data_IF_127081677259
#
_entry.id   IF_127081677259
#
_cell.length_a   1.000
_cell.length_b   1.000
_cell.length_c   1.000
_cell.angle_alpha   90.00
_cell.angle_beta   90.00
_cell.angle_gamma   90.00
#
_symmetry.space_group_name_H-M   'P 1'
#
loop_
_entity.id
_entity.type
_entity.pdbx_description
1 polymer ?
#
# COMPACT_ATOMS: atom_id res chain seq x y z
N UNK A 1 -6.20 -41.17 3.27
CA UNK A 1 -6.10 -42.64 3.70
C UNK A 1 -5.43 -43.74 3.07
N UNK A 2 -4.29 -44.05 2.83
CA UNK A 2 -3.59 -44.94 2.06
C UNK A 2 -3.88 -46.07 2.27
N UNK A 3 -5.16 -46.56 1.87
CA UNK A 3 -5.92 -47.88 1.61
C UNK A 3 -5.84 -48.11 0.06
N UNK A 4 -5.04 -48.55 -0.52
CA UNK A 4 -5.10 -48.54 -2.00
C UNK A 4 -5.90 -49.87 -2.63
N UNK A 5 -6.54 -49.23 -3.82
CA UNK A 5 -7.53 -50.88 -4.19
C UNK A 5 -7.20 -51.21 -5.57
N UNK A 6 -7.08 -52.20 -5.88
CA UNK A 6 -6.77 -52.44 -7.52
C UNK A 6 -7.96 -53.48 -8.07
N UNK A 7 -8.03 -53.05 -9.04
CA UNK A 7 -9.03 -54.03 -10.30
C UNK A 7 -7.58 -54.82 -11.24
N UNK A 8 -8.27 -56.26 -11.01
CA UNK A 8 -7.70 -57.15 -12.15
C UNK A 8 -8.20 -57.28 -12.66
N UNK A 9 -7.86 -57.25 -14.30
CA UNK A 9 -8.35 -57.94 -15.39
C UNK A 9 -7.45 -59.03 -15.60
N UNK A 10 -7.94 -60.34 -15.80
CA UNK A 10 -7.87 -61.50 -16.03
C UNK A 10 -8.31 -62.48 -16.93
N UNK A 11 -7.93 -63.26 -18.30
CA UNK A 11 -8.61 -64.08 -19.17
C UNK A 11 -9.73 -65.15 -18.69
N UNK A 12 -10.72 -65.09 -19.16
CA UNK A 12 -11.97 -66.09 -18.99
C UNK A 12 -11.72 -67.45 -17.86
N UNK A 13 -11.10 -67.67 -18.16
CA UNK A 13 -10.43 -69.45 -17.83
C UNK A 13 -9.62 -69.45 -16.42
N UNK A 14 -9.29 -68.06 -16.20
CA UNK A 14 -8.55 -68.23 -14.46
C UNK A 14 -9.97 -68.69 -13.57
N UNK A 15 -9.74 -69.24 -12.37
CA UNK A 15 -10.41 -69.74 -11.69
C UNK A 15 -9.57 -69.47 -9.92
N UNK A 16 -8.41 -68.98 -10.13
CA UNK A 16 -7.65 -68.68 -8.84
C UNK A 16 -7.01 -67.12 -9.37
N UNK A 17 -7.36 -66.40 -8.21
CA UNK A 17 -6.64 -64.99 -8.38
C UNK A 17 -5.77 -64.93 -6.91
N UNK A 18 -4.55 -64.29 -6.76
CA UNK A 18 -3.67 -64.21 -5.00
C UNK A 18 -3.00 -63.34 -5.57
N UNK A 19 -3.00 -62.14 -4.43
CA UNK A 19 -2.18 -61.47 -4.71
C UNK A 19 -1.11 -60.97 -3.10
N UNK A 20 0.11 -60.34 -3.44
CA UNK A 20 0.76 -60.03 -2.53
C UNK A 20 1.70 -58.40 -2.75
N UNK A 21 1.92 -58.27 -1.33
CA UNK A 21 2.28 -56.95 -1.82
C UNK A 21 4.14 -57.22 -0.16
N UNK A 22 4.21 -58.15 -0.47
CA UNK A 22 5.25 -58.24 0.64
C UNK A 22 6.33 -59.63 -0.12
N UNK A 23 6.25 -59.17 -1.61
CA UNK A 23 7.05 -59.99 -2.45
C UNK A 23 7.04 -61.76 -2.11
N UNK A 24 5.61 -61.66 -1.79
CA UNK A 24 5.25 -63.25 -1.61
C UNK A 24 5.33 -64.02 -0.20
N UNK A 25 5.14 -63.59 0.44
CA UNK A 25 5.48 -63.75 1.93
C UNK A 25 4.19 -64.01 2.63
N UNK A 26 3.39 -63.16 2.07
CA UNK A 26 1.69 -63.12 2.78
C UNK A 26 0.88 -63.57 1.59
N UNK A 27 0.37 -64.25 1.53
CA UNK A 27 -0.81 -64.35 -0.20
C UNK A 27 -2.12 -64.35 -0.02
N UNK A 28 -2.72 -62.89 -0.44
CA UNK A 28 -4.22 -63.25 -0.07
C UNK A 28 -5.08 -63.36 -1.13
N UNK A 29 -5.95 -64.58 -1.09
CA UNK A 29 -6.66 -64.77 -2.04
C UNK A 29 -8.04 -64.35 -2.50
N UNK A 30 -7.81 -63.80 -3.33
CA UNK A 30 -9.25 -62.51 -3.85
C UNK A 30 -10.50 -63.46 -4.35
N UNK A 31 -11.28 -63.05 -4.18
CA UNK A 31 -12.65 -63.51 -4.98
C UNK A 31 -13.43 -62.56 -5.84
N UNK A 32 -14.16 -62.73 -6.52
CA UNK A 32 -15.31 -61.97 -7.48
C UNK A 32 -16.14 -61.26 -6.21
N UNK A 33 -16.22 -59.63 -6.51
CA UNK A 33 -17.59 -59.19 -6.08
C UNK A 33 -19.17 -59.93 -6.89
N UNK A 34 -20.06 -58.68 -6.46
CA UNK A 34 -21.04 -58.91 -6.69
C UNK A 34 -21.28 -58.67 -8.33
N UNK A 35 -20.10 -57.97 -8.73
CA UNK A 35 -20.05 -57.29 -10.31
C UNK A 35 -19.21 -58.42 -11.01
N UNK A 36 -18.69 -59.56 -10.59
CA UNK A 36 -17.74 -60.87 -11.11
C UNK A 36 -16.65 -59.97 -11.51
N UNK A 37 -16.07 -58.95 -10.78
CA UNK A 37 -14.52 -58.53 -11.17
C UNK A 37 -14.01 -58.74 -9.65
N UNK A 38 -12.88 -58.90 -10.14
CA UNK A 38 -11.46 -59.00 -9.40
C UNK A 38 -11.22 -57.87 -8.38
N UNK A 39 -11.12 -57.71 -7.33
CA UNK A 39 -10.75 -56.33 -6.61
C UNK A 39 -10.07 -56.99 -5.60
N UNK A 40 -8.93 -56.27 -5.54
CA UNK A 40 -7.67 -56.51 -3.78
C UNK A 40 -7.70 -54.94 -3.71
N UNK A 41 -8.49 -54.92 -2.31
CA UNK A 41 -8.46 -53.83 -1.27
C UNK A 41 -6.98 -54.27 -0.43
N UNK A 42 -6.24 -53.46 0.06
CA UNK A 42 -5.53 -53.66 0.63
C UNK A 42 -6.30 -53.77 2.43
N UNK A 43 -5.55 -54.79 2.99
CA UNK A 43 -6.40 -54.85 4.47
C UNK A 43 -5.85 -54.01 5.18
N UNK A 44 -4.31 -53.60 4.88
CA UNK A 44 -3.73 -52.21 5.42
C UNK A 44 -3.31 -51.01 5.22
N UNK A 45 -3.61 -49.89 6.34
CA UNK A 45 -2.65 -49.00 6.05
C UNK A 45 -1.79 -48.87 5.58
N UNK A 46 -1.06 -48.51 4.61
CA UNK A 46 0.10 -48.69 3.89
C UNK A 46 0.92 -47.07 4.16
N UNK A 47 1.95 -47.54 4.79
CA UNK A 47 3.27 -45.98 4.92
C UNK A 47 3.75 -45.77 3.50
N UNK A 48 4.21 -44.41 3.50
CA UNK A 48 4.95 -44.38 2.76
C UNK A 48 6.51 -44.81 1.95
N UNK A 49 6.47 -44.98 0.83
CA UNK A 49 7.18 -45.99 0.08
C UNK A 49 7.15 -46.54 -0.79
N UNK A 50 7.59 -47.33 -2.13
CA UNK A 50 7.75 -48.04 -2.95
C UNK A 50 7.32 -49.32 -2.92
N UNK A 51 5.97 -49.73 -3.45
CA UNK A 51 5.06 -51.13 -2.91
C UNK A 51 5.23 -52.01 -4.74
N UNK A 52 5.57 -52.97 -4.89
CA UNK A 52 5.14 -54.07 -5.55
C UNK A 52 4.06 -55.01 -5.22
N UNK A 53 2.89 -54.68 -5.74
CA UNK A 53 1.60 -55.56 -6.27
C UNK A 53 2.16 -56.88 -6.78
N UNK A 54 2.45 -57.70 -6.53
CA UNK A 54 2.70 -59.29 -7.40
C UNK A 54 1.40 -59.72 -7.36
N UNK A 55 0.64 -60.32 -8.45
CA UNK A 55 -0.88 -60.99 -8.98
C UNK A 55 -0.03 -62.29 -9.33
N UNK A 56 -0.87 -63.16 -9.15
CA UNK A 56 -1.02 -64.40 -9.66
C UNK A 56 -2.35 -64.97 -10.13
N UNK A 57 -1.94 -65.26 -11.18
CA UNK A 57 -3.45 -66.38 -11.77
C UNK A 57 -3.00 -67.72 -12.38
N UNK A 58 -4.22 -68.45 -11.78
CA UNK A 58 -4.10 -70.27 -12.18
C UNK A 58 -5.14 -70.31 -13.27
N UNK A 59 -4.95 -70.84 -13.93
CA UNK A 59 -6.54 -71.79 -14.76
C UNK A 59 -7.13 -73.28 -14.60
N UNK A 60 -8.25 -73.48 -14.92
CA UNK A 60 -8.67 -74.51 -15.08
C UNK A 60 -7.44 -75.91 -15.44
N UNK A 61 -6.60 -75.55 -16.11
CA UNK A 61 -5.73 -76.27 -16.38
C UNK A 61 -4.48 -76.53 -15.45
N UNK A 62 -4.51 -75.89 -14.37
CA UNK A 62 -3.25 -75.61 -13.41
C UNK A 62 -2.13 -74.74 -13.38
N UNK A 63 -2.19 -74.07 -14.72
CA UNK A 63 -1.12 -72.82 -15.71
C UNK A 63 -1.03 -71.91 -14.54
N UNK A 64 0.24 -71.47 -14.48
CA UNK A 64 -0.02 -69.94 -13.55
C UNK A 64 1.17 -68.95 -14.06
N UNK A 65 0.30 -67.73 -14.02
CA UNK A 65 0.64 -66.88 -14.25
C UNK A 65 1.48 -65.69 -13.54
N UNK A 66 1.98 -64.79 -13.40
CA UNK A 66 2.33 -63.32 -12.80
C UNK A 66 2.67 -62.45 -13.39
N UNK A 67 2.10 -61.06 -12.69
CA UNK A 67 2.13 -60.07 -13.05
C UNK A 67 2.67 -58.87 -11.75
N UNK A 68 3.90 -58.14 -11.78
CA UNK A 68 4.08 -57.29 -11.37
C UNK A 68 3.60 -55.71 -11.58
N UNK A 69 3.46 -55.10 -10.23
CA UNK A 69 2.89 -53.34 -10.52
C UNK A 69 3.81 -52.68 -9.30
N UNK A 70 4.64 -51.74 -9.78
CA UNK A 70 5.27 -50.66 -9.07
C UNK A 70 4.36 -49.79 -8.79
N UNK A 71 4.02 -49.48 -7.69
CA UNK A 71 3.80 -47.99 -7.47
C UNK A 71 4.17 -47.69 -5.98
N UNK A 72 3.57 -45.98 -5.49
CA UNK A 72 4.37 -45.25 -4.58
C UNK A 72 3.04 -44.97 -3.42
N UNK A 73 3.41 -44.81 -2.70
CA UNK A 73 2.55 -44.35 -1.52
C UNK A 73 3.37 -42.43 -0.95
N UNK A 74 2.62 -41.81 -1.35
CA UNK A 74 2.92 -40.87 -0.93
C UNK A 74 1.70 -39.91 -0.30
N UNK A 75 1.68 -39.37 1.40
CA UNK A 75 0.61 -38.54 2.34
C UNK A 75 1.37 -37.77 2.61
N UNK A 76 2.87 -36.78 1.87
CA UNK A 76 3.61 -36.30 2.73
C UNK A 76 2.96 -34.85 1.52
N UNK A 77 2.67 -33.16 2.19
CA UNK A 77 3.48 -32.67 1.44
C UNK A 77 3.85 -31.40 2.48
N UNK A 78 4.89 -30.79 2.76
CA UNK A 78 4.97 -29.60 3.37
C UNK A 78 3.88 -28.08 3.18
N UNK A 79 4.17 -27.65 4.21
CA UNK A 79 2.82 -26.34 4.20
C UNK A 79 3.89 -25.59 3.29
N UNK A 80 3.43 -24.73 2.54
CA UNK A 80 4.73 -23.37 1.81
C UNK A 80 4.43 -22.28 2.42
N UNK A 81 5.69 -21.76 2.40
CA UNK A 81 5.73 -20.38 3.34
C UNK A 81 5.59 -19.33 1.85
N UNK A 82 4.89 -17.84 2.16
CA UNK A 82 5.30 -16.74 1.04
C UNK A 82 5.77 -15.78 2.10
N UNK A 83 6.91 -15.17 1.17
CA UNK A 83 6.99 -13.33 1.60
C UNK A 83 7.41 -12.57 0.43
N UNK A 84 7.08 -10.97 0.73
CA UNK A 84 7.81 -10.08 -0.13
C UNK A 84 9.13 -10.65 -0.25
N UNK A 85 9.81 -10.73 -1.78
CA UNK A 85 11.06 -11.03 -2.27
C UNK A 85 11.92 -9.61 -1.33
N UNK A 86 13.32 -9.76 -1.60
CA UNK A 86 14.24 -8.94 -0.84
C UNK A 86 14.17 -7.81 -1.63
N UNK A 87 13.90 -6.20 -1.20
CA UNK A 87 13.66 -4.83 -1.60
C UNK A 87 12.52 -5.21 -2.26
N UNK A 88 11.13 -5.94 -1.59
CA UNK A 88 9.70 -5.27 -2.34
C UNK A 88 8.92 -4.79 -0.73
N UNK A 89 9.73 -4.69 -0.12
CA UNK A 89 9.02 -4.11 1.18
C UNK A 89 9.54 -2.82 1.00
N UNK A 90 9.21 -1.61 0.79
CA UNK A 90 9.59 -0.03 1.04
C UNK A 90 9.35 0.64 2.12
N UNK A 91 9.39 1.65 1.90
CA UNK A 91 9.15 2.81 3.25
C UNK A 91 10.86 2.87 4.40
N UNK A 92 10.72 2.97 5.63
CA UNK A 92 11.84 3.01 6.64
C UNK A 92 11.80 1.80 7.08
N UNK A 93 10.50 0.82 7.13
CA UNK A 93 10.65 -0.23 7.86
C UNK A 93 10.73 -1.53 6.78
N UNK A 94 11.56 -2.09 6.26
CA UNK A 94 11.08 -3.26 5.32
C UNK A 94 11.23 -4.58 5.59
N UNK A 95 10.30 -4.46 6.96
CA UNK A 95 9.51 -5.87 7.53
C UNK A 95 8.05 -5.82 7.79
N UNK A 96 7.83 -4.92 7.35
CA UNK A 96 5.98 -5.00 8.20
C UNK A 96 5.37 -5.07 6.75
N UNK A 97 5.77 -5.04 5.74
CA UNK A 97 5.19 -5.81 4.41
C UNK A 97 4.16 -4.22 3.61
N UNK A 98 4.44 -3.57 3.86
CA UNK A 98 3.91 -2.08 3.75
C UNK A 98 4.68 -1.52 2.44
N UNK A 99 4.05 -1.49 0.83
CA UNK A 99 5.14 -1.16 -0.24
C UNK A 99 4.35 -0.24 -0.82
N UNK A 100 5.06 0.72 -1.79
CA UNK A 100 4.67 1.17 -2.86
C UNK A 100 5.20 0.68 -4.28
N UNK A 101 5.61 -0.55 -3.80
CA UNK A 101 5.55 -1.11 -5.30
C UNK A 101 4.18 -2.27 -5.73
N UNK A 102 3.51 -1.11 -6.75
CA UNK A 102 1.98 -1.94 -6.79
C UNK A 102 2.24 -3.42 -7.45
N UNK A 103 3.43 -3.91 -8.23
CA UNK A 103 3.11 -5.21 -8.42
C UNK A 103 4.67 -6.00 -7.39
N UNK A 104 4.26 -6.22 -6.43
CA UNK A 104 5.71 -6.79 -5.62
C UNK A 104 5.63 -7.96 -6.20
N UNK A 105 6.97 -8.19 -5.80
CA UNK A 105 7.55 -9.62 -5.87
C UNK A 105 7.47 -10.37 -5.05
N UNK A 106 6.95 -11.95 -4.83
CA UNK A 106 6.75 -12.99 -3.25
C UNK A 106 7.79 -13.98 -4.06
N UNK A 107 8.79 -14.25 -2.97
CA UNK A 107 8.97 -15.41 -2.76
C UNK A 107 8.03 -16.55 -2.16
N UNK A 108 8.46 -18.01 -2.35
CA UNK A 108 7.35 -19.01 -2.01
C UNK A 108 8.85 -20.36 -1.19
N UNK A 109 8.11 -20.70 -0.22
CA UNK A 109 9.61 -21.76 0.45
C UNK A 109 8.73 -22.92 0.79
N UNK A 110 9.49 -23.60 1.43
CA UNK A 110 9.20 -25.09 2.10
C UNK A 110 8.37 -25.75 0.54
N UNK A 111 8.57 -25.67 -0.74
CA UNK A 111 8.27 -26.48 -1.45
C UNK A 111 8.27 -27.48 -2.01
N UNK A 112 8.12 -28.83 -2.00
CA UNK A 112 8.49 -30.29 -1.85
C UNK A 112 9.16 -30.56 -3.39
N UNK A 113 9.68 -31.11 -3.37
CA UNK A 113 10.55 -31.35 -5.30
C UNK A 113 9.17 -32.24 -6.42
N UNK A 114 8.36 -32.93 -5.31
CA UNK A 114 7.54 -33.25 -6.54
C UNK A 114 5.77 -32.71 -6.46
N UNK A 115 6.18 -31.32 -6.21
CA UNK A 115 5.31 -30.65 -6.83
C UNK A 115 5.02 -30.22 -7.73
N UNK A 116 3.88 -30.32 -8.57
CA UNK A 116 2.95 -30.18 -10.04
C UNK A 116 2.55 -28.77 -9.81
N UNK A 117 2.24 -28.09 -9.09
CA UNK A 117 1.33 -27.04 -8.95
C UNK A 117 1.82 -26.41 -7.86
N UNK A 118 1.73 -24.70 -8.24
CA UNK A 118 2.06 -23.29 -7.37
C UNK A 118 1.40 -22.83 -7.51
N UNK A 119 0.06 -22.03 -7.12
CA UNK A 119 -0.90 -21.20 -6.87
C UNK A 119 -0.83 -20.37 -5.67
N UNK A 120 -0.50 -19.21 -6.16
CA UNK A 120 -0.85 -17.63 -5.33
C UNK A 120 -2.27 -17.16 -5.59
N UNK A 121 -2.91 -17.09 -4.50
CA UNK A 121 -4.31 -16.26 -4.21
C UNK A 121 -4.39 -15.00 -3.73
N UNK A 122 -4.21 -13.51 -4.18
CA UNK A 122 -4.51 -12.67 -3.89
C UNK A 122 -6.25 -12.37 -4.14
N UNK A 123 -6.93 -11.48 -3.08
CA UNK A 123 -8.31 -10.88 -3.26
C UNK A 123 -9.36 -12.12 -3.65
N UNK A 124 -9.06 -13.54 -3.12
CA UNK A 124 -9.69 -14.63 -4.45
C UNK A 124 -9.80 -14.89 -5.44
N UNK A 125 -8.54 -14.33 -5.86
CA UNK A 125 -7.82 -14.74 -7.63
C UNK A 125 -7.05 -15.56 -7.31
N UNK A 126 -6.71 -16.37 -7.86
CA UNK A 126 -5.78 -17.60 -8.42
C UNK A 126 -4.75 -16.97 -10.08
N UNK A 127 -3.41 -17.58 -9.03
CA UNK A 127 -1.86 -16.95 -9.67
C UNK A 127 -1.14 -18.24 -10.06
N UNK A 128 -0.23 -18.49 -11.06
CA UNK A 128 0.25 -19.53 -11.41
C UNK A 128 1.75 -19.13 -10.60
N UNK A 129 2.47 -19.58 -9.97
CA UNK A 129 4.05 -18.72 -9.49
C UNK A 129 4.85 -19.79 -10.62
N UNK A 130 5.82 -18.91 -10.36
CA UNK A 130 7.12 -19.44 -11.47
C UNK A 130 8.56 -19.82 -10.73
N UNK A 131 8.67 -20.73 -11.64
CA UNK A 131 10.28 -21.85 -10.87
C UNK A 131 11.22 -20.93 -11.37
N UNK A 132 12.49 -20.24 -10.58
CA UNK A 132 13.15 -19.26 -10.63
C UNK A 132 14.37 -20.28 -9.69
N UNK A 133 15.69 -20.78 -11.04
CA UNK A 133 16.48 -21.07 -10.03
C UNK A 133 15.85 -22.75 -9.28
N UNK A 134 16.44 -22.76 -8.09
CA UNK A 134 15.56 -23.51 -7.08
C UNK A 134 14.68 -23.16 -6.62
N UNK A 135 14.23 -21.99 -6.33
CA UNK A 135 12.98 -21.47 -5.71
C UNK A 135 11.70 -21.32 -6.61
N UNK A 136 10.90 -20.65 -5.98
CA UNK A 136 9.45 -20.28 -6.65
C UNK A 136 8.97 -18.87 -6.32
N UNK A 137 8.54 -18.04 -7.10
CA UNK A 137 8.72 -16.62 -7.28
C UNK A 137 7.24 -16.31 -7.92
N UNK A 138 6.72 -15.43 -7.46
CA UNK A 138 5.34 -14.50 -8.08
C UNK A 138 5.49 -13.48 -8.02
N UNK A 139 5.30 -12.90 -9.25
CA UNK A 139 4.78 -10.94 -9.61
C UNK A 139 3.72 -11.00 -10.47
N UNK A 140 2.62 -10.24 -9.88
CA UNK A 140 1.63 -9.95 -10.76
C UNK A 140 1.69 -9.48 -12.07
N UNK A 141 0.56 -9.83 -12.99
CA UNK A 141 1.07 -9.08 -14.43
C UNK A 141 0.54 -7.67 -14.65
N UNK A 142 -0.28 -7.45 -13.72
CA UNK A 142 -0.78 -5.85 -13.50
C UNK A 142 -0.83 -5.22 -12.03
N UNK A 143 -0.73 -3.56 -12.20
CA UNK A 143 -0.55 -3.14 -11.06
C UNK A 143 -2.12 -3.49 -10.22
N UNK A 144 -1.63 -3.82 -9.07
CA UNK A 144 -2.95 -4.13 -7.48
C UNK A 144 -2.62 -2.56 -7.16
N UNK A 145 -4.27 -1.97 -7.20
CA UNK A 145 -4.69 -1.03 -6.21
C UNK A 145 -4.50 -1.23 -4.93
N UNK A 146 -4.52 -0.09 -3.99
CA UNK A 146 -3.89 0.44 -2.89
C UNK A 146 -4.90 -0.38 -2.19
N UNK A 147 -4.86 -0.65 -1.06
CA UNK A 147 -5.46 -1.28 0.37
C UNK A 147 -4.46 -2.60 0.14
N UNK A 148 -5.35 -3.48 1.33
CA UNK A 148 -4.74 -4.76 2.10
C UNK A 148 -4.85 -5.83 1.67
N UNK A 149 -4.27 -6.76 1.25
CA UNK A 149 -4.14 -7.97 0.76
C UNK A 149 -4.03 -9.23 1.90
N UNK A 150 -4.82 -10.30 2.11
CA UNK A 150 -4.66 -11.55 2.55
C UNK A 150 -3.71 -12.16 1.40
N UNK A 151 -2.49 -13.04 1.42
CA UNK A 151 -1.81 -13.58 -0.27
C UNK A 151 -1.42 -15.01 0.89
N UNK A 152 -1.93 -16.00 -0.10
CA UNK A 152 -1.81 -17.68 0.45
C UNK A 152 -1.38 -18.16 -0.66
N UNK A 153 -0.79 -19.26 -0.51
CA UNK A 153 -0.02 -19.71 -1.43
C UNK A 153 -0.43 -21.73 -1.53
N UNK A 154 -0.59 -21.73 -2.16
CA UNK A 154 -1.57 -23.88 -2.12
C UNK A 154 -0.55 -23.70 -3.40
N UNK A 155 -0.04 -25.61 -3.03
CA UNK A 155 0.52 -26.33 -3.56
C UNK A 155 0.06 -28.00 -3.29
N UNK A 156 0.69 -28.66 -5.03
CA UNK A 156 0.00 -29.61 -5.42
C UNK A 156 0.89 -30.62 -5.75
N UNK A 157 0.81 -31.80 -5.24
CA UNK A 157 2.02 -32.70 -5.48
C UNK A 157 1.30 -34.49 -6.66
N UNK A 158 2.39 -35.09 -6.93
CA UNK A 158 2.37 -35.75 -8.41
C UNK A 158 1.05 -36.88 -7.83
N UNK A 159 1.37 -36.86 -6.32
CA UNK A 159 0.17 -37.68 -5.71
C UNK A 159 -1.15 -37.23 -5.69
N UNK A 160 -1.63 -35.63 -5.76
CA UNK A 160 -2.57 -35.04 -5.69
C UNK A 160 -2.83 -34.48 -3.76
N UNK A 161 -1.38 -34.80 -3.13
CA UNK A 161 -1.60 -34.07 -1.58
C UNK A 161 -1.92 -32.43 -1.73
N UNK A 162 -2.88 -31.67 -0.92
CA UNK A 162 -2.22 -30.47 -1.21
C UNK A 162 -2.15 -29.65 0.34
N UNK A 163 -1.57 -28.70 0.13
CA UNK A 163 -1.52 -27.79 1.37
C UNK A 163 -1.28 -26.29 1.22
N UNK A 164 -1.78 -25.19 2.24
CA UNK A 164 -1.83 -23.94 1.21
C UNK A 164 -1.33 -23.13 3.20
N UNK A 165 -0.42 -22.09 2.58
CA UNK A 165 0.23 -21.12 4.00
C UNK A 165 -0.77 -20.47 4.42
N UNK A 166 0.64 -20.23 5.79
CA UNK A 166 -0.99 -18.75 7.01
C UNK A 166 -1.00 -17.89 5.17
N UNK A 167 -2.18 -16.82 5.46
CA UNK A 167 -2.00 -16.20 5.01
C UNK A 167 -0.96 -14.55 5.46
N UNK A 168 -0.13 -14.51 4.30
CA UNK A 168 0.43 -13.20 4.35
C UNK A 168 -0.05 -11.81 4.37
N UNK A 169 -0.62 -10.98 5.27
CA UNK A 169 -0.80 -9.72 5.12
C UNK A 169 0.43 -8.66 4.71
N UNK A 170 -0.32 -8.05 3.45
CA UNK A 170 0.72 -6.83 2.72
C UNK A 170 -0.31 -5.70 2.12
N UNK A 171 0.05 -4.76 2.60
CA UNK A 171 -0.70 -3.17 2.60
C UNK A 171 0.42 -2.80 0.43
N UNK A 172 -0.72 -2.93 -0.33
CA UNK A 172 -0.03 -2.04 -1.44
C UNK A 172 -0.90 -0.22 -0.67
N UNK A 173 0.15 0.64 -0.85
CA UNK A 173 0.12 1.91 -0.78
C UNK A 173 1.34 2.64 -1.81
N UNK A 174 0.51 3.53 -2.87
CA UNK A 174 0.99 3.84 -3.86
C UNK A 174 1.17 5.32 -3.92
N UNK A 175 0.59 6.18 -2.75
CA UNK A 175 0.43 7.40 -2.81
C UNK A 175 0.17 8.15 -1.43
N UNK A 176 0.95 9.53 -1.17
CA UNK A 176 1.24 9.88 0.14
C UNK A 176 0.32 11.61 -0.32
N UNK A 177 -0.50 11.79 0.87
CA UNK A 177 -1.48 13.06 0.77
C UNK A 177 -1.00 14.16 1.23
N UNK A 178 -1.19 15.13 0.59
CA UNK A 178 -1.26 16.83 1.66
C UNK A 178 -2.56 17.28 1.17
N UNK A 179 -3.63 17.07 2.27
CA UNK A 179 -4.57 17.73 2.68
C UNK A 179 -5.12 18.83 2.73
N UNK A 180 -4.15 19.92 3.29
CA UNK A 180 -4.24 21.30 3.02
C UNK A 180 -3.00 21.82 3.52
N UNK A 181 -2.54 23.32 3.38
CA UNK A 181 -1.65 23.77 4.05
C UNK A 181 -2.55 24.93 3.76
N UNK A 182 -2.53 26.26 4.83
CA UNK A 182 -2.97 26.98 5.51
C UNK A 182 -2.38 28.18 6.15
N UNK A 183 -1.68 29.72 6.00
CA UNK A 183 -1.56 30.27 6.65
C UNK A 183 -2.66 30.93 7.75
N UNK A 184 -1.86 30.17 8.72
CA UNK A 184 -2.76 30.71 10.20
C UNK A 184 -2.96 31.93 10.87
N UNK A 185 -1.92 33.00 10.23
CA UNK A 185 -1.92 34.29 10.34
C UNK A 185 -1.80 35.68 9.56
N UNK A 186 -3.12 34.63 8.65
CA UNK A 186 -3.53 35.80 7.79
C UNK A 186 -4.17 36.87 8.66
N UNK A 187 -4.13 37.71 8.11
CA UNK A 187 -4.51 39.36 8.95
C UNK A 187 -5.05 40.32 7.58
N UNK A 188 -5.95 41.30 8.22
CA UNK A 188 -6.09 42.43 7.31
C UNK A 188 -7.70 41.90 7.29
N UNK A 189 -8.19 42.71 5.81
CA UNK A 189 -9.40 42.97 5.47
C UNK A 189 -9.97 41.39 5.06
N UNK A 190 -9.53 40.21 4.89
CA UNK A 190 -9.36 38.87 4.92
C UNK A 190 -8.80 38.35 5.45
N UNK A 191 -9.35 36.71 5.54
CA UNK A 191 -8.91 35.64 6.67
C UNK A 191 -8.35 34.50 5.99
N UNK A 192 -8.41 34.56 4.39
CA UNK A 192 -8.27 33.51 3.86
C UNK A 192 -7.47 33.78 1.90
N UNK A 193 -6.96 34.83 2.37
CA UNK A 193 -6.05 35.57 1.04
C UNK A 193 -4.97 35.54 0.95
N UNK A 194 -4.52 35.25 1.94
CA UNK A 194 -3.16 34.39 2.23
C UNK A 194 -2.00 35.57 1.97
N UNK A 195 -2.57 36.88 2.95
CA UNK A 195 -1.71 38.46 3.25
C UNK A 195 -1.64 38.58 4.42
N UNK A 196 -0.30 38.85 5.30
CA UNK A 196 -0.40 39.04 6.33
C UNK A 196 0.56 40.14 6.71
N UNK A 197 0.56 40.53 8.09
CA UNK A 197 1.25 41.67 8.58
C UNK A 197 2.27 40.79 9.62
N UNK A 198 1.86 40.18 9.73
CA UNK A 198 2.80 38.81 10.57
C UNK A 198 4.64 38.73 9.94
N UNK A 199 5.18 39.62 10.13
CA UNK A 199 6.35 39.00 9.04
C UNK A 199 7.56 37.48 10.02
N UNK A 200 6.34 36.51 10.79
CA UNK A 200 6.82 35.36 11.71
C UNK A 200 5.80 34.84 10.90
N UNK A 201 5.25 34.13 9.86
CA UNK A 201 4.00 33.61 10.28
C UNK A 201 4.06 32.39 10.19
N UNK A 202 2.72 32.09 10.74
CA UNK A 202 2.42 30.49 11.49
C UNK A 202 1.52 29.57 10.24
N UNK A 203 1.92 28.59 10.03
CA UNK A 203 1.20 27.69 8.70
C UNK A 203 0.84 26.28 9.71
N UNK A 204 -0.36 25.43 9.28
CA UNK A 204 -0.68 24.43 9.55
C UNK A 204 -0.99 23.54 8.57
N UNK A 205 -0.92 22.31 8.53
CA UNK A 205 0.00 21.83 7.61
C UNK A 205 -1.04 20.62 7.95
N UNK A 206 -2.26 19.81 6.99
CA UNK A 206 -2.88 18.42 7.45
C UNK A 206 -2.70 17.57 6.41
N UNK A 207 -2.33 16.67 6.33
CA UNK A 207 -2.04 15.17 5.79
C UNK A 207 -2.20 14.22 6.35
N UNK A 208 -2.89 12.73 5.30
CA UNK A 208 -2.84 11.65 5.78
C UNK A 208 -2.75 11.01 6.90
N UNK A 209 -3.07 9.79 7.09
CA UNK A 209 -3.00 9.47 8.74
C UNK A 209 -1.30 8.74 8.70
N UNK A 210 -1.31 8.18 7.75
CA UNK A 210 -0.01 7.47 7.38
C UNK A 210 1.62 7.91 7.23
N UNK A 211 1.36 9.39 7.13
CA UNK A 211 2.42 10.49 6.95
C UNK A 211 3.45 10.54 8.25
N UNK A 212 4.91 9.83 8.15
CA UNK A 212 5.82 9.73 9.02
C UNK A 212 6.26 10.89 9.14
N UNK A 213 7.04 11.43 7.85
CA UNK A 213 7.51 13.05 7.49
C UNK A 213 6.94 13.79 7.19
N UNK A 214 7.19 15.42 7.80
CA UNK A 214 6.87 16.63 7.06
C UNK A 214 8.23 17.09 7.44
N UNK A 215 8.78 17.78 6.11
CA UNK A 215 9.10 18.95 6.05
C UNK A 215 9.15 19.90 5.07
N UNK A 216 9.45 21.07 5.51
CA UNK A 216 9.06 22.67 4.91
C UNK A 216 10.46 23.31 4.36
N UNK A 217 10.14 24.46 3.70
CA UNK A 217 11.48 25.19 3.46
C UNK A 217 10.78 26.71 3.08
N UNK A 218 11.14 27.95 2.81
CA UNK A 218 10.55 29.38 2.50
C UNK A 218 11.63 29.35 1.64
N UNK A 219 10.90 29.96 0.36
CA UNK A 219 11.63 30.97 -0.67
C UNK A 219 12.43 29.63 -1.23
N UNK A 220 12.67 28.26 -1.26
CA UNK A 220 12.95 27.08 -1.82
C UNK A 220 14.61 27.59 -1.38
N UNK A 221 14.67 28.03 0.11
CA UNK A 221 15.66 27.37 0.95
C UNK A 221 16.86 26.15 0.58
N UNK A 222 17.80 26.46 0.75
CA UNK A 222 18.92 25.06 0.32
C UNK A 222 18.52 24.34 1.78
N UNK A 223 18.42 24.23 3.06
CA UNK A 223 18.34 23.35 4.05
C UNK A 223 16.38 23.25 4.27
N UNK A 224 15.86 22.04 4.59
CA UNK A 224 14.73 22.01 4.88
C UNK A 224 14.41 21.75 6.68
N UNK A 225 13.65 22.26 7.02
CA UNK A 225 13.06 22.15 8.30
C UNK A 225 12.07 20.95 8.74
N UNK A 226 12.47 19.94 9.16
CA UNK A 226 11.65 19.04 10.02
C UNK A 226 10.43 19.25 10.51
N UNK A 227 9.02 19.16 10.50
CA UNK A 227 8.41 19.28 11.55
C UNK A 227 8.31 18.12 12.37
N UNK A 228 7.26 17.93 13.40
CA UNK A 228 6.95 17.28 14.46
C UNK A 228 5.15 17.26 14.93
N UNK A 229 4.47 15.80 13.94
CA UNK A 229 3.27 16.16 14.19
C UNK A 229 2.43 16.11 15.79
N UNK A 230 1.38 17.32 15.83
CA UNK A 230 0.76 17.69 16.90
C UNK A 230 -0.10 17.13 17.70
N UNK A 231 -0.30 16.73 19.11
CA UNK A 231 -1.29 15.97 19.24
C UNK A 231 -2.83 15.48 19.21
N UNK A 232 -3.10 17.18 17.90
CA UNK A 232 -4.43 16.90 17.23
C UNK A 232 -4.39 16.51 15.99
N UNK A 233 -3.25 16.03 15.46
CA UNK A 233 -3.07 15.19 13.86
C UNK A 233 -2.29 16.10 13.26
N UNK A 234 -2.01 17.65 13.46
CA UNK A 234 -1.49 18.63 12.47
C UNK A 234 -0.40 18.76 12.86
N UNK A 235 -0.08 19.01 11.43
CA UNK A 235 1.48 19.82 11.60
C UNK A 235 1.99 21.23 12.03
N UNK A 236 2.15 21.76 12.59
CA UNK A 236 2.89 23.17 12.85
C UNK A 236 3.78 23.66 12.78
N UNK A 237 4.39 24.60 11.44
CA UNK A 237 5.31 25.01 11.04
C UNK A 237 4.94 26.68 11.91
N UNK A 238 6.14 27.41 12.22
CA UNK A 238 6.28 28.55 12.70
C UNK A 238 7.67 29.06 12.02
N UNK A 239 7.85 30.37 11.40
CA UNK A 239 8.74 30.69 10.61
C UNK A 239 9.25 31.74 12.17
N UNK A 240 11.55 31.14 11.68
CA UNK A 240 11.68 31.52 12.82
C UNK A 240 12.49 32.73 13.03
N UNK A 241 12.76 33.35 11.50
CA UNK A 241 13.23 34.54 11.37
C UNK A 241 12.09 35.79 10.47
N UNK A 242 12.19 36.50 10.78
CA UNK A 242 11.69 37.63 10.41
C UNK A 242 11.44 37.65 8.89
N UNK A 243 10.51 37.74 7.70
CA UNK A 243 10.58 37.35 6.46
C UNK A 243 10.65 39.41 6.18
N UNK A 244 11.09 39.56 4.93
CA UNK A 244 11.02 41.14 4.39
C UNK A 244 9.56 41.19 3.81
N UNK A 245 8.75 42.34 3.61
CA UNK A 245 7.55 42.59 2.54
C UNK A 245 8.46 42.07 1.57
N UNK A 246 6.75 41.45 0.99
CA UNK A 246 6.78 40.81 -0.56
C UNK A 246 6.27 39.51 -0.35
N UNK A 247 6.13 39.13 -1.71
CA UNK A 247 5.51 37.52 -2.26
C UNK A 247 6.53 36.67 -1.59
N UNK A 248 6.66 35.25 -0.89
CA UNK A 248 7.02 34.45 -0.18
C UNK A 248 6.21 33.23 -0.70
N UNK A 249 6.82 31.89 -0.59
CA UNK A 249 6.67 30.79 -1.02
C UNK A 249 6.34 29.39 0.11
N UNK A 250 6.34 28.73 0.79
CA UNK A 250 6.21 27.92 1.33
C UNK A 250 5.89 26.74 0.43
N UNK A 251 7.22 25.89 0.81
CA UNK A 251 6.88 24.01 0.08
C UNK A 251 7.19 22.93 1.04
N UNK A 252 6.29 22.46 1.35
CA UNK A 252 5.86 21.18 1.96
C UNK A 252 6.44 20.08 1.45
N UNK A 253 6.58 19.21 1.87
CA UNK A 253 6.86 17.78 1.06
C UNK A 253 6.98 16.69 2.40
N UNK A 254 5.91 15.50 2.13
CA UNK A 254 5.52 14.47 2.99
C UNK A 254 6.17 13.53 2.29
N UNK A 255 6.75 12.49 3.05
CA UNK A 255 6.77 10.83 3.13
C UNK A 255 5.83 9.93 4.02
N UNK A 256 5.14 9.37 3.68
CA UNK A 256 4.31 8.20 4.20
C UNK A 256 4.91 6.86 4.66
N UNK A 257 4.00 6.09 5.23
CA UNK A 257 5.31 4.66 6.05
C UNK A 257 5.59 3.72 4.65
N UNK A 258 5.00 3.86 3.65
CA UNK A 258 5.65 2.95 2.44
C UNK A 258 6.77 3.43 1.65
N UNK A 259 6.79 4.71 2.38
CA UNK A 259 8.23 5.78 1.37
C UNK A 259 7.56 6.85 0.19
N UNK A 260 6.10 6.74 -0.07
CA UNK A 260 5.65 7.71 -1.07
C UNK A 260 5.89 9.21 -0.61
N UNK A 261 6.38 9.89 -1.20
CA UNK A 261 6.49 11.70 -1.14
C UNK A 261 5.00 12.25 -1.94
N UNK A 262 5.22 13.62 -1.37
CA UNK A 262 4.15 13.96 -2.18
C UNK A 262 4.97 15.64 -1.77
N UNK A 263 4.00 16.92 -2.41
CA UNK A 263 4.53 18.32 -2.40
C UNK A 263 3.43 18.92 -2.70
N UNK A 264 3.50 19.94 -1.84
CA UNK A 264 2.17 21.33 -1.84
C UNK A 264 2.77 22.81 -1.71
N UNK A 265 3.35 23.43 -2.45
CA UNK A 265 3.17 24.58 -2.51
C UNK A 265 2.23 26.02 -1.92
N UNK A 266 2.20 26.95 -1.22
CA UNK A 266 1.11 28.11 -0.32
C UNK A 266 2.10 29.17 -0.81
N UNK A 267 1.41 29.99 -1.67
CA UNK A 267 2.15 31.35 -2.14
C UNK A 267 1.54 31.89 -0.92
N UNK A 268 2.54 33.35 -0.33
CA UNK A 268 1.93 33.83 0.69
C UNK A 268 2.31 35.17 0.86
N UNK A 269 1.83 36.45 1.07
CA UNK A 269 2.87 37.76 0.80
C UNK A 269 2.44 38.31 2.34
N UNK A 270 3.37 39.06 3.00
CA UNK A 270 4.18 39.84 4.15
C UNK A 270 4.29 41.21 3.72
N UNK A 271 2.87 41.90 4.37
CA UNK A 271 3.24 43.48 4.23
C UNK A 271 2.59 43.84 5.65
N UNK A 272 4.16 44.26 6.02
CA UNK A 272 3.91 44.81 7.21
C UNK A 272 3.76 46.40 7.39
N UNK A 273 3.66 47.29 6.50
CA UNK A 273 3.77 48.79 5.96
C UNK A 273 2.56 49.18 5.65
N UNK A 274 2.72 50.80 6.24
CA UNK A 274 1.19 51.57 5.98
C UNK A 274 1.88 53.00 6.29
N UNK A 275 1.75 53.28 5.09
CA UNK A 275 2.20 54.58 4.75
C UNK A 275 1.23 55.72 5.56
N UNK A 276 1.80 56.81 6.27
CA UNK A 276 0.73 57.58 6.98
C UNK A 276 -0.43 58.67 6.07
N UNK A 277 -1.08 58.41 5.62
CA UNK A 277 -1.79 58.95 4.92
C UNK A 277 -1.83 60.96 4.82
N UNK A 278 -1.42 61.89 4.07
CA UNK A 278 -1.55 63.29 4.25
C UNK A 278 -3.37 63.97 3.66
N UNK A 279 -2.96 64.88 5.25
CA UNK A 279 -4.72 65.51 4.45
C UNK A 279 -4.63 67.14 4.50
N UNK A 280 -4.68 67.54 2.96
CA UNK A 280 -4.48 69.27 2.89
C UNK A 280 -6.06 69.64 2.20
N UNK A 281 -5.73 70.79 2.73
CA UNK A 281 -7.31 71.59 2.33
C UNK A 281 -7.30 71.93 0.55
N UNK A 282 -8.40 71.43 -0.40
CA UNK A 282 -8.00 71.77 -1.74
C UNK A 282 -7.64 73.24 -1.91
N UNK A 283 -6.41 73.17 -2.51
CA UNK A 283 -6.02 74.60 -2.98
C UNK A 283 -7.25 75.70 -3.81
N UNK A 284 -7.91 75.07 -4.21
CA UNK A 284 -9.16 75.85 -4.84
C UNK A 284 -10.78 76.52 -3.94
N UNK A 285 -10.17 75.95 -2.17
CA UNK A 285 -11.18 75.81 -1.64
C UNK A 285 -9.99 77.08 -0.40
N UNK A 286 -8.65 77.13 -0.46
CA UNK A 286 -8.04 78.03 0.53
C UNK A 286 -8.81 79.20 -0.24
N UNK A 287 -9.40 80.07 0.90
CA UNK A 287 -9.79 81.07 0.19
C UNK A 287 -9.61 82.64 1.82
N UNK A 288 -8.84 83.58 0.81
CA UNK A 288 -8.81 84.76 1.37
C UNK A 288 -7.41 85.60 0.48
N UNK A 289 -6.56 86.42 1.28
CA UNK A 289 -5.32 86.80 0.52
C UNK A 289 -4.45 86.21 0.13
N UNK A 290 -4.00 84.80 1.12
CA UNK A 290 -2.96 83.77 1.15
C UNK A 290 -3.93 82.76 0.49
N UNK A 291 -3.55 82.07 -0.30
CA UNK A 291 -3.68 80.45 -0.66
C UNK A 291 -3.60 78.95 -0.35
N UNK A 292 -1.85 79.75 0.67
CA UNK A 292 -1.85 78.29 1.42
C UNK A 292 -1.87 78.69 2.81
N UNK A 293 -2.42 79.16 3.39
CA UNK A 293 -2.78 79.45 4.97
C UNK A 293 -3.69 78.67 5.49
N UNK A 294 -4.61 77.58 4.14
CA UNK A 294 -5.67 76.71 5.24
C UNK A 294 -6.85 77.21 5.54
N UNK A 295 -7.16 78.41 5.48
CA UNK A 295 -8.18 79.49 5.76
C UNK A 295 -9.71 79.62 4.51
N UNK A 296 -10.60 79.11 5.26
CA UNK A 296 -11.69 78.93 4.36
C UNK A 296 -12.80 79.38 5.12
N UNK A 297 -14.07 80.44 4.07
CA UNK A 297 -14.80 80.69 3.90
C UNK A 297 -16.29 79.74 3.70
N UNK A 298 -15.50 78.80 3.45
CA UNK A 298 -16.48 77.51 2.13
C UNK A 298 -16.88 76.66 3.46
N UNK A 299 -18.29 76.53 3.73
CA UNK A 299 -18.74 75.70 5.03
C UNK A 299 -18.88 74.03 4.60
N UNK A 300 -18.25 73.65 3.30
CA UNK A 300 -18.18 72.64 2.83
C UNK A 300 -16.98 72.35 2.05
N UNK A 301 -15.54 72.19 2.67
CA UNK A 301 -14.31 72.17 2.61
C UNK A 301 -14.08 71.10 1.53
N UNK A 302 -13.67 71.31 0.43
CA UNK A 302 -12.88 69.45 -0.08
C UNK A 302 -11.35 69.86 0.62
N UNK A 303 -11.27 68.49 1.38
CA UNK A 303 -9.70 68.01 1.42
C UNK A 303 -9.34 67.12 0.40
N UNK A 304 -8.08 67.18 -0.11
CA UNK A 304 -7.46 65.99 -1.10
C UNK A 304 -6.56 65.34 0.35
N UNK A 305 -7.06 63.86 0.42
CA UNK A 305 -6.34 62.91 1.10
C UNK A 305 -5.10 62.30 0.01
N UNK A 306 -4.02 62.27 0.49
CA UNK A 306 -2.70 61.85 -0.29
C UNK A 306 -1.87 60.57 0.31
N UNK A 307 -0.71 60.31 -0.18
CA UNK A 307 0.29 59.54 0.38
C UNK A 307 -0.69 57.94 1.32
N UNK A 308 -1.52 57.57 0.51
CA UNK A 308 -2.37 56.30 0.98
C UNK A 308 -2.17 55.20 0.22
N UNK A 309 -1.53 53.56 0.32
CA UNK A 309 -1.24 52.78 -0.16
C UNK A 309 -2.06 52.06 -1.11
N UNK A 310 -1.85 51.25 -1.97
CA UNK A 310 -2.70 51.39 -2.59
C UNK A 310 -3.48 50.02 -2.92
N UNK A 311 -3.34 49.46 -1.22
CA UNK A 311 -4.06 48.15 -1.08
C UNK A 311 -4.85 48.84 0.53
N UNK A 312 -4.70 49.80 0.74
CA UNK A 312 -5.85 50.65 1.88
C UNK A 312 -7.36 50.30 1.38
N UNK A 313 -7.85 49.89 1.83
CA UNK A 313 -9.79 49.27 1.75
C UNK A 313 -10.76 50.27 2.25
N UNK A 314 -10.00 51.01 3.08
CA UNK A 314 -11.04 52.20 4.03
C UNK A 314 -10.10 53.33 4.41
N UNK A 315 -11.25 54.36 4.32
CA UNK A 315 -10.67 55.81 4.72
C UNK A 315 -11.56 56.28 5.54
N UNK A 316 -11.20 56.87 6.82
CA UNK A 316 -12.51 57.37 7.81
C UNK A 316 -11.36 58.78 8.14
N UNK A 317 -12.40 59.85 7.58
CA UNK A 317 -11.67 61.40 8.24
C UNK A 317 -12.50 61.75 9.25
N UNK A 318 -12.19 62.43 10.44
CA UNK A 318 -12.87 62.86 12.05
C UNK A 318 -12.79 64.24 11.61
N UNK A 319 -14.02 64.89 12.23
CA UNK A 319 -13.91 66.18 11.98
C UNK A 319 -14.36 66.54 13.07
N UNK A 320 -13.30 67.61 14.15
CA UNK A 320 -13.45 67.73 15.53
C UNK A 320 -14.31 66.68 16.33
N UNK A 321 -14.09 65.71 16.20
CA UNK A 321 -14.47 64.17 17.06
C UNK A 321 -15.80 63.59 16.56
N UNK A 322 -16.46 64.62 15.56
CA UNK A 322 -18.01 63.60 14.97
C UNK A 322 -17.54 62.91 13.78
N UNK A 323 -17.83 61.69 13.71
CA UNK A 323 -18.02 60.84 12.37
C UNK A 323 -19.35 61.16 11.46
#
# INVERSE_FOLDING_TARGET
VAKPSFRIDVPGDVVQVRVTLDGGANWNVIRKNADGQWIFDSPNTLVDGTYTLRVEATDEAGNIANKDLVFNIDTNIQVPTIALDAGQDTGANTADNITNISRPTFTIGNVDPDVIKVVVTIDGHDYNATKVGAGWQFTPGNAIPDGSYNITVTVEDKAGNTATSKPLPVVIDTTAEIESVTLVTDSGDSDVDNITKVDKPQFSIVTADDITHVRVKIDNAANWIELTKGGDGRWIFNVGSALPDGQHTLLVDVTDIAGNVAQETLQFTIDTTLREPTIVLDPTHDTGDDTNDNLTRINKPVFIIGNVDNDVSHIVVHIDGRD
#
